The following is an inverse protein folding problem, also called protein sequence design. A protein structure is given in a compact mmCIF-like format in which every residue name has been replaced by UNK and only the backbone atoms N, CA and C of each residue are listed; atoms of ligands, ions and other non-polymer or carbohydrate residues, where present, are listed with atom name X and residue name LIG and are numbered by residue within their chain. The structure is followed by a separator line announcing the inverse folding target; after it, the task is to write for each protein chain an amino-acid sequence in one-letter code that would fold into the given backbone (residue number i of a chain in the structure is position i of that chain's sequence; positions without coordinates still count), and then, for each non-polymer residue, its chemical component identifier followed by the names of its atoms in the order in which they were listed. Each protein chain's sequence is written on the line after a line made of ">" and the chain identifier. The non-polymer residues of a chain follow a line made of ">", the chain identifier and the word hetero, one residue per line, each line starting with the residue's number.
data_IF_347305764495
#
_entry.id   IF_347305764495
#
_cell.length_a   1.000
_cell.length_b   1.000
_cell.length_c   1.000
_cell.angle_alpha   90.00
_cell.angle_beta   90.00
_cell.angle_gamma   90.00
#
_symmetry.space_group_name_H-M   'P 1'
#
loop_
_entity.id
_entity.type
_entity.pdbx_description
1 polymer ?
#
# COMPACT_ATOMS: atom_id res chain seq x y z
N UNK A 1 -12.86 5.64 -13.16
CA UNK A 1 -13.80 5.88 -11.99
C UNK A 1 -14.30 4.40 -11.69
N UNK A 2 -14.83 4.02 -10.28
CA UNK A 2 -15.55 2.56 -10.23
C UNK A 2 -17.27 3.48 -9.81
N UNK A 3 -18.08 2.88 -10.75
CA UNK A 3 -19.46 3.33 -10.36
C UNK A 3 -19.76 2.78 -9.74
N UNK A 4 -20.51 3.52 -8.72
CA UNK A 4 -21.37 2.88 -7.18
C UNK A 4 -21.89 1.48 -7.42
N UNK A 5 -22.01 0.80 -6.45
CA UNK A 5 -22.30 -0.90 -6.12
C UNK A 5 -24.11 -0.83 -6.29
N UNK A 6 -24.90 -0.99 -7.12
CA UNK A 6 -25.96 -1.68 -6.65
C UNK A 6 -25.86 -2.44 -5.66
N UNK A 7 -26.47 -2.36 -4.88
CA UNK A 7 -26.42 -2.61 -3.61
C UNK A 7 -27.17 -4.24 -3.28
N UNK A 8 -26.83 -5.50 -3.64
CA UNK A 8 -27.41 -6.75 -3.62
C UNK A 8 -26.72 -7.39 -4.44
N UNK A 9 -26.90 -9.05 -3.60
CA UNK A 9 -26.44 -9.75 -4.91
C UNK A 9 -27.31 -9.92 -6.40
N UNK A 10 -26.55 -9.80 -7.58
CA UNK A 10 -27.05 -10.48 -8.64
C UNK A 10 -26.08 -11.58 -9.32
N UNK A 11 -26.92 -12.51 -9.80
CA UNK A 11 -26.38 -13.53 -10.95
C UNK A 11 -25.94 -13.08 -12.07
N UNK A 12 -26.30 -11.64 -12.52
CA UNK A 12 -25.26 -10.75 -13.55
C UNK A 12 -24.16 -10.74 -13.71
N UNK A 13 -23.88 -10.75 -14.55
CA UNK A 13 -22.29 -10.42 -14.95
C UNK A 13 -22.25 -8.67 -14.88
N UNK A 14 -20.85 -8.03 -13.93
CA UNK A 14 -21.05 -7.02 -13.65
C UNK A 14 -19.50 -6.44 -14.56
N UNK A 15 -19.47 -5.73 -15.53
CA UNK A 15 -18.24 -4.91 -15.97
C UNK A 15 -17.77 -3.13 -15.45
N UNK A 16 -16.32 -4.15 -14.73
CA UNK A 16 -15.88 -2.66 -14.05
C UNK A 16 -14.39 -2.17 -15.27
N UNK A 17 -14.75 -1.17 -14.99
CA UNK A 17 -13.38 0.03 -16.28
C UNK A 17 -12.92 0.73 -15.26
N UNK A 18 -11.34 0.71 -15.16
CA UNK A 18 -10.41 1.39 -14.64
C UNK A 18 -9.32 1.75 -15.52
N UNK A 19 -9.08 2.71 -15.32
CA UNK A 19 -8.31 3.83 -16.27
C UNK A 19 -7.04 4.66 -15.25
N UNK A 20 -5.95 4.54 -15.69
CA UNK A 20 -4.68 5.19 -15.29
C UNK A 20 -3.98 5.59 -16.15
N UNK A 21 -3.35 6.89 -15.87
CA UNK A 21 -2.49 7.29 -16.90
C UNK A 21 -0.90 7.19 -16.50
N UNK A 22 -0.05 7.70 -17.17
CA UNK A 22 1.45 7.85 -17.13
C UNK A 22 1.80 6.66 -16.06
N UNK A 23 1.34 5.36 -16.27
CA UNK A 23 1.64 4.17 -15.32
C UNK A 23 2.58 3.24 -16.29
N UNK A 24 3.83 2.60 -15.91
CA UNK A 24 4.65 1.65 -17.02
C UNK A 24 4.20 -0.07 -16.75
N UNK A 25 3.10 0.15 -15.76
CA UNK A 25 2.32 -1.40 -15.59
C UNK A 25 1.09 -0.94 -14.89
N UNK A 26 0.62 -2.20 -15.08
CA UNK A 26 -1.06 -2.37 -14.09
C UNK A 26 -1.85 -3.30 -13.48
N UNK A 27 -1.98 -2.69 -12.55
CA UNK A 27 -2.29 -4.09 -11.51
C UNK A 27 -3.93 -3.94 -11.29
N UNK A 28 -4.53 -5.05 -10.58
CA UNK A 28 -6.07 -4.78 -9.95
C UNK A 28 -6.33 -6.04 -8.56
N UNK A 29 -7.19 -5.73 -8.09
CA UNK A 29 -7.27 -6.84 -6.99
C UNK A 29 -8.94 -6.86 -6.82
N UNK A 30 -9.48 -7.62 -6.50
CA UNK A 30 -10.89 -8.04 -6.47
C UNK A 30 -11.70 -9.20 -5.57
N UNK A 31 -12.31 -8.96 -4.41
CA UNK A 31 -12.51 -9.53 -3.42
C UNK A 31 -14.27 -9.61 -2.97
N UNK A 32 -14.85 -10.03 -3.08
CA UNK A 32 -16.31 -9.91 -2.09
C UNK A 32 -16.04 -10.05 -0.76
N UNK A 33 -14.91 -10.25 -0.04
CA UNK A 33 -14.62 -10.41 1.38
C UNK A 33 -13.70 -8.96 1.68
N UNK A 34 -13.45 -8.28 0.95
CA UNK A 34 -12.34 -7.20 1.53
C UNK A 34 -13.21 -6.25 2.45
N UNK A 35 -12.74 -5.95 2.89
CA UNK A 35 -12.94 -4.52 3.97
C UNK A 35 -12.06 -3.67 3.10
N UNK A 36 -12.73 -2.01 3.32
CA UNK A 36 -11.98 -1.06 2.74
C UNK A 36 -12.07 0.03 3.47
N UNK A 37 -10.38 0.31 3.96
CA UNK A 37 -10.69 1.84 4.53
C UNK A 37 -9.96 2.23 3.60
N UNK A 38 -10.38 3.87 4.05
CA UNK A 38 -9.50 5.16 3.54
C UNK A 38 -9.72 6.06 4.06
N UNK A 39 -7.96 7.20 3.69
CA UNK A 39 -7.83 8.13 4.50
C UNK A 39 -7.41 9.29 3.46
N UNK A 40 -7.71 10.52 3.76
CA UNK A 40 -7.30 11.23 2.46
C UNK A 40 -5.97 11.82 3.10
N UNK A 41 -5.03 11.88 2.70
CA UNK A 41 -3.70 12.64 2.82
C UNK A 41 -3.10 14.00 2.08
N UNK A 42 -3.32 15.56 2.74
CA UNK A 42 -2.85 16.16 1.93
C UNK A 42 -1.50 16.27 1.43
N UNK A 43 -1.01 16.19 0.28
CA UNK A 43 0.24 16.30 0.38
C UNK A 43 0.41 17.60 -1.20
N UNK A 44 1.28 18.04 -1.33
CA UNK A 44 1.20 18.96 -2.79
C UNK A 44 0.34 20.29 -3.19
N UNK A 45 -0.34 20.36 -2.13
CA UNK A 45 -2.13 20.87 -2.43
C UNK A 45 -2.97 20.03 -3.23
N UNK A 46 -2.91 18.74 -2.82
CA UNK A 46 -3.71 18.02 -3.24
C UNK A 46 -4.24 16.48 -2.48
N UNK A 47 -5.18 15.86 -2.29
CA UNK A 47 -5.48 15.08 -1.35
C UNK A 47 -5.27 13.67 -1.83
N UNK A 48 -4.47 12.78 -1.45
CA UNK A 48 -4.33 11.40 -2.08
C UNK A 48 -4.52 10.58 -1.30
N UNK A 49 -5.27 9.96 -1.60
CA UNK A 49 -6.22 8.51 -0.93
C UNK A 49 -5.61 7.84 -0.25
N UNK A 50 -4.83 7.37 0.66
CA UNK A 50 -4.35 6.10 1.22
C UNK A 50 -5.55 4.88 1.74
N UNK A 51 -5.28 4.23 1.02
CA UNK A 51 -6.52 2.68 0.97
C UNK A 51 -5.96 1.42 1.25
N UNK A 52 -6.69 0.71 2.13
CA UNK A 52 -6.36 -0.77 2.32
C UNK A 52 -7.44 -1.58 2.37
N UNK A 53 -6.82 -2.55 1.56
CA UNK A 53 -8.40 -3.49 1.44
C UNK A 53 -7.51 -5.04 1.81
N UNK A 54 -8.95 -5.35 2.94
CA UNK A 54 -7.95 -6.67 3.19
C UNK A 54 -9.23 -7.47 4.08
N UNK A 55 -9.34 -8.79 4.08
CA UNK A 55 -10.11 -9.30 4.93
C UNK A 55 -10.44 -9.33 6.31
N UNK A 56 -11.40 -9.55 6.81
CA UNK A 56 -12.28 -9.70 8.31
C UNK A 56 -10.74 -10.31 9.52
N UNK A 57 -10.19 -11.38 8.24
CA UNK A 57 -9.34 -11.99 8.99
C UNK A 57 -7.77 -11.00 9.11
N UNK A 58 -7.94 -10.08 8.59
CA UNK A 58 -6.59 -9.29 8.86
C UNK A 58 -6.89 -8.50 9.48
N UNK A 59 -8.27 -8.35 10.97
CA UNK A 59 -8.41 -7.59 11.94
C UNK A 59 -8.38 -8.37 13.39
N UNK A 60 -7.16 -7.68 14.62
CA UNK A 60 -7.28 -6.04 14.58
C UNK A 60 -6.34 -5.81 14.00
N UNK A 61 -5.23 -6.16 13.34
CA UNK A 61 -4.05 -6.04 13.12
C UNK A 61 -3.77 -5.02 11.78
N UNK A 62 -4.92 -4.89 10.68
CA UNK A 62 -4.97 -4.22 9.25
C UNK A 62 -6.06 -3.16 9.89
N UNK A 63 -7.18 -3.38 10.35
CA UNK A 63 -7.41 -1.74 10.85
C UNK A 63 -6.79 -0.85 11.66
N UNK A 64 -6.14 -1.89 12.45
CA UNK A 64 -5.14 -0.64 13.51
C UNK A 64 -4.31 -0.12 12.82
N UNK A 65 -3.50 -0.67 11.96
CA UNK A 65 -1.83 -0.29 11.67
C UNK A 65 -1.80 -0.23 9.83
N UNK A 66 -2.68 -0.89 9.14
CA UNK A 66 -2.57 -1.09 7.62
C UNK A 66 -2.48 0.65 6.56
N UNK A 67 -3.75 1.61 6.74
CA UNK A 67 -3.78 2.46 6.35
C UNK A 67 -3.34 3.73 6.99
N UNK A 68 -2.60 3.66 8.28
CA UNK A 68 -1.63 4.05 8.88
C UNK A 68 -0.03 4.09 7.91
N UNK A 69 0.30 3.15 8.26
CA UNK A 69 1.38 2.60 7.64
C UNK A 69 1.58 2.80 5.80
N UNK A 70 0.39 3.51 5.23
CA UNK A 70 0.30 3.80 4.00
C UNK A 70 0.73 5.19 3.81
N UNK A 71 -0.27 5.98 4.93
CA UNK A 71 -0.04 7.56 5.42
C UNK A 71 1.33 7.65 6.08
N UNK A 72 2.13 7.05 6.00
CA UNK A 72 3.04 7.20 6.72
C UNK A 72 4.61 7.41 5.59
N UNK A 73 4.29 5.89 5.15
CA UNK A 73 5.03 6.33 3.32
C UNK A 73 4.94 6.95 2.66
N UNK A 74 3.54 7.92 1.86
CA UNK A 74 3.32 8.60 1.72
C UNK A 74 3.95 10.22 2.09
N UNK A 75 3.64 10.39 3.29
CA UNK A 75 4.15 11.59 3.72
C UNK A 75 5.89 11.33 4.04
N UNK A 76 6.22 10.40 4.66
CA UNK A 76 7.89 10.51 4.27
C UNK A 76 8.63 10.49 2.90
N UNK A 77 8.15 9.73 2.25
CA UNK A 77 8.50 9.41 0.76
C UNK A 77 8.62 11.15 0.04
N UNK A 78 7.33 11.35 0.01
CA UNK A 78 7.08 13.00 -0.32
C UNK A 78 8.10 14.32 0.69
N UNK A 79 8.03 13.50 1.66
CA UNK A 79 9.31 14.72 2.30
C UNK A 79 10.82 14.98 1.92
N UNK A 80 11.07 13.23 1.32
CA UNK A 80 12.58 13.62 0.94
C UNK A 80 12.90 13.12 -0.11
N UNK A 81 12.11 13.09 -1.13
CA UNK A 81 12.17 13.08 -2.60
C UNK A 81 11.08 14.19 -3.19
N UNK A 82 10.10 13.52 -4.00
CA UNK A 82 8.78 14.61 -4.39
C UNK A 82 7.47 14.36 -3.88
N UNK A 83 6.77 15.47 -4.06
CA UNK A 83 5.57 15.54 -4.13
C UNK A 83 4.55 14.31 -4.87
N UNK A 84 3.95 13.14 -4.08
CA UNK A 84 3.36 11.75 -4.45
C UNK A 84 2.27 12.27 -5.91
N UNK A 85 2.69 11.88 -6.85
CA UNK A 85 1.42 12.91 -8.32
C UNK A 85 0.39 12.17 -8.21
N UNK A 86 0.21 10.52 -7.95
CA UNK A 86 -0.84 10.31 -8.29
C UNK A 86 -2.15 10.10 -7.17
N UNK A 87 -3.47 10.22 -7.46
CA UNK A 87 -4.29 10.27 -6.96
C UNK A 87 -4.52 9.42 -5.45
N UNK A 88 -4.40 8.24 -5.46
CA UNK A 88 -4.39 6.93 -4.33
C UNK A 88 -3.39 6.60 -4.55
N UNK A 89 -2.79 5.15 -3.21
CA UNK A 89 -2.00 4.72 -3.23
C UNK A 89 -2.67 3.85 -2.28
N UNK A 90 -3.11 1.92 -2.84
CA UNK A 90 -3.93 1.06 -2.23
C UNK A 90 -2.81 0.28 -1.27
N UNK A 91 -3.35 -0.37 -0.75
CA UNK A 91 -2.28 -1.20 0.12
C UNK A 91 -3.59 -2.52 -0.14
N UNK A 92 -3.27 -3.78 -0.60
CA UNK A 92 -4.24 -5.12 -0.23
C UNK A 92 -3.55 -5.94 0.46
N UNK A 93 -3.84 -6.77 1.06
CA UNK A 93 -3.90 -7.63 1.58
C UNK A 93 -3.40 -8.84 0.74
N UNK A 94 -2.10 -9.74 0.96
CA UNK A 94 -1.92 -10.92 0.15
C UNK A 94 -1.43 -12.08 0.90
N UNK A 95 -1.37 -13.11 0.72
CA UNK A 95 -0.84 -14.48 1.17
C UNK A 95 0.53 -14.33 2.33
N UNK A 96 1.70 -14.63 0.73
CA UNK A 96 2.46 -14.78 1.61
C UNK A 96 3.86 -13.57 1.24
N UNK A 97 3.66 -12.35 0.21
CA UNK A 97 4.76 -11.59 0.26
C UNK A 97 4.46 -10.28 -0.23
N UNK A 98 5.32 -9.28 -0.48
CA UNK A 98 4.40 -8.10 -0.67
C UNK A 98 5.01 -8.00 -2.17
N UNK A 99 4.44 -7.15 -2.77
CA UNK A 99 4.32 -6.98 -4.78
C UNK A 99 4.15 -5.20 -4.78
N UNK A 100 4.52 -4.26 -5.54
CA UNK A 100 4.94 -3.82 -6.13
C UNK A 100 3.98 -3.22 -7.06
N UNK A 101 3.02 -2.32 -7.72
CA UNK A 101 2.40 -1.89 -8.56
C UNK A 101 2.40 -0.52 -8.75
N UNK A 102 1.89 0.43 -9.62
CA UNK A 102 1.45 1.74 -9.70
C UNK A 102 0.33 1.94 -8.79
N UNK A 103 0.26 2.79 -7.87
CA UNK A 103 -0.41 2.74 -7.14
C UNK A 103 -1.50 1.63 -6.74
N UNK A 104 -0.94 0.29 -6.58
CA UNK A 104 -1.67 -0.88 -6.12
C UNK A 104 -0.54 -1.51 -5.61
N UNK A 105 -0.41 -2.26 -4.26
CA UNK A 105 0.85 -3.03 -3.67
C UNK A 105 0.06 -4.42 -3.06
N UNK A 106 0.42 -5.35 -3.05
CA UNK A 106 -0.22 -6.19 -2.19
C UNK A 106 0.89 -6.59 -0.88
N UNK A 107 0.58 -6.93 0.24
CA UNK A 107 1.51 -6.95 1.36
C UNK A 107 0.52 -7.95 2.21
N UNK A 108 1.69 -9.09 2.49
CA UNK A 108 1.01 -9.97 3.70
C UNK A 108 1.24 -9.31 5.64
N UNK A 109 0.68 -9.96 6.19
CA UNK A 109 0.59 -10.03 7.74
C UNK A 109 -1.06 -10.36 7.81
N UNK A 110 -0.84 -11.12 8.83
CA UNK A 110 -2.08 -12.14 9.63
C UNK A 110 -2.35 -12.04 10.98
N UNK A 111 -3.42 -12.07 11.94
CA UNK A 111 -3.13 -12.18 13.38
C UNK A 111 -3.52 -13.74 13.39
N UNK A 112 -3.51 -14.29 14.86
CA UNK A 112 -3.91 -16.06 14.66
C UNK A 112 -4.85 -15.87 14.59
N UNK A 113 -5.85 -16.98 14.22
CA UNK A 113 -7.19 -17.50 14.88
C UNK A 113 -8.09 -16.66 15.83
N UNK A 114 -7.14 -16.36 17.33
CA UNK A 114 -8.23 -15.57 18.62
C UNK A 114 -7.98 -13.89 18.20
N UNK A 115 -7.56 -13.42 16.52
CA UNK A 115 -6.96 -12.08 16.36
C UNK A 115 -5.57 -11.64 17.52
N UNK A 116 -4.76 -12.36 18.18
CA UNK A 116 -3.56 -12.05 18.67
C UNK A 116 -2.72 -11.91 17.69
N UNK A 117 -1.26 -11.66 17.94
CA UNK A 117 -0.84 -11.41 16.88
C UNK A 117 1.10 -10.66 17.58
N UNK A 118 1.76 -11.12 17.56
CA UNK A 118 3.35 -10.85 18.13
C UNK A 118 4.22 -9.63 17.29
N UNK A 119 4.64 -8.97 18.11
CA UNK A 119 4.96 -7.43 17.68
C UNK A 119 5.92 -7.61 16.32
N UNK A 120 6.59 -9.16 16.16
CA UNK A 120 7.50 -9.38 14.77
C UNK A 120 6.42 -9.33 13.55
N UNK A 121 4.98 -9.97 14.01
CA UNK A 121 4.18 -9.35 12.90
C UNK A 121 3.52 -8.38 12.21
N UNK A 122 3.31 -7.97 13.52
CA UNK A 122 3.09 -6.51 13.09
C UNK A 122 4.16 -5.76 12.51
N UNK A 123 5.45 -5.54 13.18
CA UNK A 123 6.04 -4.62 12.29
C UNK A 123 6.41 -5.23 10.78
N UNK A 124 6.61 -6.56 10.97
CA UNK A 124 6.62 -6.84 9.47
C UNK A 124 5.45 -6.80 8.54
N UNK A 125 4.58 -6.23 8.86
CA UNK A 125 3.08 -5.81 8.20
C UNK A 125 3.57 -4.25 7.89
N UNK A 126 3.55 -3.70 8.76
CA UNK A 126 4.61 -1.85 8.74
C UNK A 126 5.10 -2.03 7.61
N UNK A 127 6.88 -2.79 7.82
CA UNK A 127 7.87 -2.69 7.28
C UNK A 127 7.13 -3.41 5.63
N UNK A 128 6.65 -3.88 5.40
CA UNK A 128 6.30 -4.47 3.84
C UNK A 128 5.15 -3.44 3.32
N UNK A 129 4.54 -2.87 3.65
CA UNK A 129 3.31 -1.97 3.32
C UNK A 129 4.31 -0.54 2.84
N UNK A 130 5.09 -0.21 4.00
CA UNK A 130 5.71 0.97 4.05
C UNK A 130 7.10 0.67 2.60
N UNK A 131 7.59 -0.24 2.43
CA UNK A 131 8.14 -0.89 1.76
C UNK A 131 7.71 -0.92 -0.09
N UNK A 132 6.34 -1.26 -0.29
CA UNK A 132 5.74 -1.64 -1.25
C UNK A 132 5.10 -0.44 -2.00
N UNK A 133 4.35 0.53 -0.83
CA UNK A 133 4.36 1.96 -1.07
C UNK A 133 5.42 2.94 -1.55
N UNK A 134 6.54 3.09 -1.21
CA UNK A 134 7.65 3.57 -0.98
C UNK A 134 8.09 3.12 -2.73
N UNK A 135 8.30 2.24 -3.31
CA UNK A 135 8.25 1.58 -4.66
C UNK A 135 7.42 2.07 -5.54
N UNK A 136 6.27 3.16 -4.68
CA UNK A 136 5.59 3.96 -6.06
C UNK A 136 6.30 5.19 -6.49
N UNK A 137 7.07 5.38 -5.46
CA UNK A 137 8.65 6.03 -5.73
C UNK A 137 9.75 6.12 -7.00
N UNK A 138 9.91 4.73 -6.66
CA UNK A 138 11.17 3.97 -7.04
C UNK A 138 10.94 2.54 -7.16
N UNK A 139 10.53 1.73 -8.21
CA UNK A 139 11.07 2.41 -9.14
C UNK A 139 9.75 2.74 -10.10
N UNK A 140 8.64 3.07 -9.89
CA UNK A 140 7.35 3.34 -10.14
C UNK A 140 7.07 4.47 -11.51
N UNK A 141 8.14 5.69 -10.79
CA UNK A 141 7.84 7.01 -11.00
C UNK A 141 8.92 7.25 -11.60
N UNK A 142 10.26 7.45 -10.97
CA UNK A 142 11.96 7.72 -10.87
C UNK A 142 11.99 5.77 -11.79
N UNK A 143 12.20 5.90 -12.66
CA UNK A 143 12.47 4.45 -13.80
C UNK A 143 13.86 4.23 -13.70
N UNK A 144 13.81 2.52 -13.05
CA UNK A 144 15.58 2.19 -13.21
C UNK A 144 15.37 1.05 -14.01
N UNK A 145 16.73 0.54 -14.58
CA UNK A 145 17.21 -1.09 -15.54
C UNK A 145 17.14 -1.50 -13.93
N UNK A 146 16.20 -2.17 -13.17
CA UNK A 146 16.10 -3.14 -12.17
C UNK A 146 16.11 -4.49 -12.75
N UNK A 147 15.96 -4.96 -13.73
CA UNK A 147 16.52 -6.18 -14.23
C UNK A 147 18.13 -6.11 -14.34
N UNK A 148 18.36 -5.43 -14.08
CA UNK A 148 20.31 -5.66 -14.48
C UNK A 148 20.73 -5.19 -13.02
N UNK A 149 20.19 -4.52 -12.38
CA UNK A 149 20.81 -3.39 -11.05
C UNK A 149 19.41 -3.46 -10.05
N UNK A 150 19.56 -4.99 -9.34
CA UNK A 150 18.25 -4.61 -8.39
C UNK A 150 18.48 -3.64 -7.14
N UNK A 151 19.38 -3.40 -7.07
CA UNK A 151 19.91 -2.42 -5.99
C UNK A 151 19.53 -0.53 -6.53
N UNK A 152 18.81 -0.70 -8.10
CA UNK A 152 18.51 1.14 -8.49
C UNK A 152 16.98 0.69 -8.12
N UNK A 153 16.10 -0.73 -7.46
CA UNK A 153 15.00 -0.80 -7.32
C UNK A 153 14.90 -0.45 -5.99
N UNK A 154 15.78 -1.48 -5.28
CA UNK A 154 15.60 -1.91 -3.95
C UNK A 154 16.46 -0.51 -3.19
N UNK A 155 17.74 -0.23 -3.13
CA UNK A 155 18.45 0.58 -2.79
C UNK A 155 18.04 2.13 -1.93
N UNK A 156 17.81 2.85 -2.81
CA UNK A 156 17.08 4.20 -2.31
C UNK A 156 15.51 4.11 -1.65
N UNK A 157 14.58 3.08 -1.84
CA UNK A 157 13.53 2.51 -1.54
C UNK A 157 13.97 1.84 0.08
N UNK A 158 15.06 1.08 -0.14
CA UNK A 158 15.06 0.77 1.42
C UNK A 158 15.18 1.60 2.46
N UNK A 159 16.56 2.88 2.08
CA UNK A 159 16.61 3.81 2.88
C UNK A 159 15.48 4.88 3.62
N UNK A 160 14.89 5.38 2.33
CA UNK A 160 13.84 6.42 2.09
C UNK A 160 12.67 5.27 3.51
N UNK A 161 12.59 3.84 3.18
CA UNK A 161 11.54 3.22 4.09
C UNK A 161 12.18 3.23 5.51
N UNK A 162 13.53 3.21 5.95
CA UNK A 162 13.99 3.12 7.13
C UNK A 162 13.52 4.81 7.71
N UNK A 163 14.33 5.56 7.12
CA UNK A 163 12.88 6.91 7.62
C UNK A 163 12.07 7.20 7.60
N UNK A 164 11.31 6.47 7.10
CA UNK A 164 9.71 6.12 7.19
C UNK A 164 9.31 5.56 8.34
N UNK A 165 10.06 4.45 8.79
CA UNK A 165 9.87 3.61 9.89
C UNK A 165 10.10 4.35 11.33
N UNK A 166 11.14 4.85 11.02
CA UNK A 166 11.59 6.04 11.91
C UNK A 166 10.98 6.73 13.07
N UNK A 167 9.65 7.65 11.86
CA UNK A 167 8.90 8.53 11.90
C UNK A 167 7.93 7.43 12.25
N UNK A 168 7.00 6.78 11.98
CA UNK A 168 6.29 6.08 12.34
C UNK A 168 6.23 5.79 13.47
N UNK A 169 6.99 5.56 14.55
CA UNK A 169 6.84 5.17 16.26
C UNK A 169 8.30 4.90 16.53
N UNK A 170 8.38 6.17 17.99
CA UNK A 170 9.71 6.06 18.39
C UNK A 170 10.42 4.51 19.06
N UNK A 171 10.05 3.42 19.14
CA UNK A 171 10.53 2.34 19.35
C UNK A 171 10.33 1.57 17.80
N UNK A 172 10.13 1.96 16.92
CA UNK A 172 10.30 0.83 15.54
C UNK A 172 11.44 0.23 15.63
N UNK A 173 11.36 -1.08 15.52
CA UNK A 173 12.64 -1.94 15.89
C UNK A 173 13.33 -2.14 14.20
N UNK A 174 14.54 -1.22 14.34
CA UNK A 174 15.32 -1.49 12.55
C UNK A 174 16.59 -1.87 12.95
#
# INVERSE_FOLDING_TARGET
>A
EAKENEKGFSEKKKTWKFKASKVRDFGFASSRKFIWEMMAVPIGGKNIMAVSMYPKEGNPLWEEFSTKAVIQALKTYSKYTFDYPYPKAVSVHSKNQGMEYPMICWNPGRPDLDGSYSLSVKYRMIYVIIHEIGHNFFPMIVNSDERQWGWMDEGINSFVQYLAEQEFGKKYPS
#
